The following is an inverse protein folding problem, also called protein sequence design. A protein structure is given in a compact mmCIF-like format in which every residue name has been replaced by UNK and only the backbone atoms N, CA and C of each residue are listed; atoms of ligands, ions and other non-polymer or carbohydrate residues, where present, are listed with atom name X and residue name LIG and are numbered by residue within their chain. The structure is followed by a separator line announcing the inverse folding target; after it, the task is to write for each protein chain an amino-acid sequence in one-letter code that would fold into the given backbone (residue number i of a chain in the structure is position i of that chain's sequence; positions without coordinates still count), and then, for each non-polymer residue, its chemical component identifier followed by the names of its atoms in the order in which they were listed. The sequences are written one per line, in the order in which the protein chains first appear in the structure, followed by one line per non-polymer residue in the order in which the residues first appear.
data_IF_678041907788
#
_entry.id   IF_678041907788
#
_cell.length_a   1.000
_cell.length_b   1.000
_cell.length_c   1.000
_cell.angle_alpha   90.00
_cell.angle_beta   90.00
_cell.angle_gamma   90.00
#
_symmetry.space_group_name_H-M   'P 1'
#
loop_
_entity.id
_entity.type
_entity.pdbx_description
1 polymer ?
#
# COMPACT_ATOMS: atom_id res chain seq x y z
N UNK A 1 -0.79 15.88 20.92
CA UNK A 1 -0.82 16.16 19.58
C UNK A 1 0.64 16.36 19.75
N UNK A 2 1.52 15.82 18.71
CA UNK A 2 3.21 15.50 18.30
C UNK A 2 3.57 16.89 17.82
N UNK A 3 4.25 18.07 17.65
CA UNK A 3 4.41 19.19 17.41
C UNK A 3 5.43 18.96 16.63
N UNK A 4 4.69 19.24 14.49
CA UNK A 4 6.20 18.68 13.81
C UNK A 4 6.76 19.78 13.95
N UNK A 5 7.98 19.34 13.34
CA UNK A 5 9.55 20.52 13.89
C UNK A 5 9.83 20.41 11.79
N UNK A 6 9.95 21.49 11.12
CA UNK A 6 10.12 21.73 9.65
C UNK A 6 11.85 21.94 10.22
N UNK A 7 12.60 21.27 9.38
CA UNK A 7 13.58 21.36 9.88
C UNK A 7 14.57 22.04 8.19
N UNK A 8 15.23 22.40 7.60
CA UNK A 8 15.82 22.57 6.24
C UNK A 8 17.67 21.88 6.65
N UNK A 9 17.82 21.38 5.65
CA UNK A 9 19.17 20.50 5.76
C UNK A 9 19.32 20.37 4.22
N UNK A 10 20.96 20.60 4.53
CA UNK A 10 21.74 20.71 3.04
C UNK A 10 22.23 19.27 3.13
N UNK A 11 22.24 18.55 1.99
CA UNK A 11 22.67 17.09 1.86
C UNK A 11 23.99 17.06 1.17
N UNK A 12 24.55 17.90 1.04
CA UNK A 12 26.29 18.43 0.97
C UNK A 12 26.87 18.39 2.25
N UNK A 13 26.26 18.97 3.31
CA UNK A 13 26.91 19.32 5.01
C UNK A 13 26.44 18.14 5.58
N UNK A 14 26.82 16.93 6.00
CA UNK A 14 26.32 16.57 7.17
C UNK A 14 26.28 17.27 8.35
N UNK A 15 27.07 17.98 8.98
CA UNK A 15 26.68 18.67 9.44
C UNK A 15 25.55 19.97 9.96
N UNK A 16 24.94 20.08 8.69
CA UNK A 16 23.76 20.73 8.75
C UNK A 16 22.43 19.93 9.08
N UNK A 17 22.95 18.28 9.52
CA UNK A 17 21.92 17.91 9.78
C UNK A 17 21.14 17.63 11.20
N UNK A 18 20.44 17.85 11.63
CA UNK A 18 19.72 18.23 12.87
C UNK A 18 20.07 16.81 13.25
N UNK A 19 20.85 17.04 14.96
CA UNK A 19 21.05 15.79 16.13
C UNK A 19 20.10 14.90 16.36
N UNK A 20 19.62 13.81 15.66
CA UNK A 20 18.91 13.30 16.19
C UNK A 20 18.81 12.91 17.75
N UNK A 21 17.54 13.14 17.95
CA UNK A 21 17.11 11.93 19.54
C UNK A 21 17.21 10.57 19.38
N UNK A 22 18.08 9.59 19.81
CA UNK A 22 17.64 8.57 19.89
C UNK A 22 17.41 8.06 21.18
N UNK A 23 16.48 7.38 22.16
CA UNK A 23 16.23 6.71 22.93
C UNK A 23 16.46 5.66 23.05
N UNK A 24 18.07 5.77 23.95
CA UNK A 24 19.28 4.69 23.80
C UNK A 24 18.38 3.37 24.40
N UNK A 25 17.40 3.96 25.80
CA UNK A 25 16.98 2.87 26.74
C UNK A 25 15.82 2.18 25.92
N UNK A 26 15.21 2.68 25.40
CA UNK A 26 13.77 2.00 24.35
C UNK A 26 14.76 1.35 23.27
N UNK A 27 15.49 1.74 22.39
CA UNK A 27 16.17 0.74 21.58
C UNK A 27 17.11 -0.49 22.39
N UNK A 28 17.12 -0.35 23.53
CA UNK A 28 17.98 -1.54 24.14
C UNK A 28 17.25 -2.59 24.61
N UNK A 29 15.70 -1.82 24.84
CA UNK A 29 14.98 -2.37 25.52
C UNK A 29 13.65 -3.08 24.07
N UNK A 30 14.27 -3.09 22.99
CA UNK A 30 13.40 -3.57 21.73
C UNK A 30 13.73 -5.21 21.64
N UNK A 31 13.04 -6.08 22.22
CA UNK A 31 13.84 -7.29 21.73
C UNK A 31 13.30 -7.81 20.60
N UNK A 32 14.13 -9.14 20.07
CA UNK A 32 13.25 -9.68 18.76
C UNK A 32 11.91 -10.05 18.96
N UNK A 33 11.09 -10.00 19.50
CA UNK A 33 9.87 -10.54 20.13
C UNK A 33 8.66 -8.87 19.90
N UNK A 34 9.05 -7.91 19.78
CA UNK A 34 8.79 -6.48 20.05
C UNK A 34 9.11 -6.44 17.90
N UNK A 35 10.16 -6.67 17.69
CA UNK A 35 10.59 -6.43 16.36
C UNK A 35 9.70 -7.27 15.24
N UNK A 36 9.68 -8.56 15.86
CA UNK A 36 8.34 -9.51 14.87
C UNK A 36 7.15 -9.42 14.88
N UNK A 37 6.82 -8.44 16.22
CA UNK A 37 5.19 -8.07 16.65
C UNK A 37 4.81 -6.55 15.54
N UNK A 38 5.72 -5.70 15.55
CA UNK A 38 5.84 -4.53 14.75
C UNK A 38 5.55 -4.71 13.18
N UNK A 39 6.46 -5.93 13.01
CA UNK A 39 6.24 -6.07 11.76
C UNK A 39 5.22 -7.26 10.99
N UNK A 40 4.73 -7.86 12.10
CA UNK A 40 3.05 -8.41 11.85
C UNK A 40 2.26 -7.60 11.67
N UNK A 41 2.21 -6.14 12.79
CA UNK A 41 1.81 -5.06 12.55
C UNK A 41 1.32 -4.19 11.78
N UNK A 42 2.44 -4.07 10.91
CA UNK A 42 2.52 -3.26 9.70
C UNK A 42 2.23 -3.73 8.94
N UNK A 43 3.10 -5.04 8.39
CA UNK A 43 2.53 -6.08 6.93
C UNK A 43 1.15 -6.14 7.48
N UNK A 44 0.30 -6.84 7.99
CA UNK A 44 -1.34 -6.74 8.34
C UNK A 44 -1.82 -5.29 8.05
N UNK A 45 -1.12 -3.96 8.79
CA UNK A 45 -1.78 -2.71 7.86
C UNK A 45 -1.39 -2.29 6.47
N UNK A 46 -0.42 -2.81 6.18
CA UNK A 46 -0.04 -2.93 4.81
C UNK A 46 -0.95 -3.91 3.46
N UNK A 47 -1.53 -5.16 4.16
CA UNK A 47 -2.37 -5.49 3.28
C UNK A 47 -3.91 -4.95 3.63
N UNK A 48 -4.17 -4.59 4.41
CA UNK A 48 -5.70 -4.05 4.39
C UNK A 48 -5.66 -2.96 3.64
N UNK A 49 -4.63 -1.81 3.44
CA UNK A 49 -4.45 -0.48 2.58
C UNK A 49 -4.14 -1.14 1.40
N UNK A 50 -3.94 -2.25 0.80
CA UNK A 50 -3.61 -2.99 -0.32
C UNK A 50 -5.06 -3.23 -0.95
N UNK A 51 -6.39 -3.74 0.18
CA UNK A 51 -7.39 -3.98 0.26
C UNK A 51 -8.28 -3.16 -0.11
N UNK A 52 -8.18 -2.23 0.74
CA UNK A 52 -8.65 -1.16 0.00
C UNK A 52 -8.65 -0.24 -1.03
N UNK A 53 -7.58 -0.34 -1.65
CA UNK A 53 -6.87 0.07 -2.59
C UNK A 53 -7.46 -0.31 -3.53
N UNK A 54 -7.68 -1.96 -4.15
CA UNK A 54 -8.13 -2.55 -4.67
C UNK A 54 -9.43 -2.68 -5.21
N UNK A 55 -10.25 -2.26 -3.70
CA UNK A 55 -11.67 -1.68 -3.65
C UNK A 55 -12.20 -0.55 -4.50
N UNK A 56 -11.07 0.23 -3.73
CA UNK A 56 -11.51 1.76 -4.64
C UNK A 56 -11.27 2.03 -6.29
N UNK A 57 -10.29 1.39 -6.58
CA UNK A 57 -10.43 1.19 -8.23
C UNK A 57 -11.19 0.58 -8.68
N UNK A 58 -11.30 -0.43 -8.65
CA UNK A 58 -13.48 -1.04 -8.82
C UNK A 58 -14.15 0.22 -8.29
N UNK A 59 -14.73 0.49 -7.65
CA UNK A 59 -15.59 1.53 -7.00
C UNK A 59 -16.00 2.45 -8.01
N UNK A 60 -14.49 2.83 -8.53
CA UNK A 60 -14.40 4.22 -9.12
C UNK A 60 -15.10 4.34 -10.79
N UNK A 61 -14.58 2.94 -11.07
CA UNK A 61 -15.00 2.42 -12.28
C UNK A 61 -16.14 2.12 -12.39
N UNK A 62 -17.05 2.11 -11.50
CA UNK A 62 -18.61 1.79 -11.57
C UNK A 62 -18.41 0.29 -11.67
N UNK A 63 -17.62 -1.16 -11.44
CA UNK A 63 -17.90 -2.41 -11.51
C UNK A 63 -18.24 -3.13 -10.01
N UNK A 64 -18.93 -4.18 -10.44
CA UNK A 64 -19.07 -5.07 -9.60
C UNK A 64 -18.37 -5.74 -9.71
N UNK A 65 -17.81 -6.84 -8.57
CA UNK A 65 -16.64 -7.87 -8.29
C UNK A 65 -16.71 -8.84 -9.50
N UNK A 66 -17.86 -8.70 -9.92
CA UNK A 66 -17.74 -10.35 -10.82
C UNK A 66 -17.47 -9.45 -12.13
N UNK A 67 -17.89 -8.03 -12.38
CA UNK A 67 -17.60 -7.14 -14.32
C UNK A 67 -16.07 -7.13 -13.56
N UNK A 68 -15.75 -6.65 -12.75
CA UNK A 68 -14.25 -6.46 -12.53
C UNK A 68 -13.12 -7.90 -12.72
N UNK A 69 -13.97 -8.63 -12.75
CA UNK A 69 -13.14 -10.24 -12.42
C UNK A 69 -13.08 -10.40 -14.11
N UNK A 70 -13.99 -10.86 -14.39
CA UNK A 70 -14.19 -10.50 -15.89
C UNK A 70 -12.96 -9.40 -17.05
N UNK A 71 -13.11 -8.63 -16.57
CA UNK A 71 -12.69 -7.15 -17.52
C UNK A 71 -11.00 -7.51 -16.85
N UNK A 72 -10.70 -7.77 -16.15
CA UNK A 72 -9.29 -8.04 -15.85
C UNK A 72 -8.59 -9.61 -15.72
N UNK A 73 -9.33 -10.32 -16.20
CA UNK A 73 -9.01 -12.05 -16.17
C UNK A 73 -8.52 -12.86 -14.85
N UNK A 74 -8.89 -11.87 -13.38
CA UNK A 74 -8.62 -12.43 -12.85
C UNK A 74 -10.27 -13.17 -11.87
N UNK A 75 -9.69 -14.26 -11.32
CA UNK A 75 -10.96 -15.16 -10.69
C UNK A 75 -11.61 -14.30 -9.44
N UNK A 76 -12.80 -14.55 -9.53
CA UNK A 76 -13.61 -13.60 -8.69
C UNK A 76 -13.36 -13.69 -7.36
N UNK A 77 -12.93 -15.25 -6.95
CA UNK A 77 -11.95 -15.27 -5.53
C UNK A 77 -10.82 -14.35 -5.45
N UNK A 78 -10.37 -14.65 -6.34
CA UNK A 78 -8.58 -13.69 -6.15
C UNK A 78 -9.49 -12.29 -6.14
N UNK A 79 -10.11 -11.70 -6.68
CA UNK A 79 -10.82 -10.42 -6.18
C UNK A 79 -11.21 -10.12 -4.86
N UNK A 80 -12.11 -11.08 -4.99
CA UNK A 80 -12.80 -11.36 -3.26
C UNK A 80 -11.27 -11.10 -1.84
N UNK A 81 -10.15 -12.09 -2.75
CA UNK A 81 -9.24 -12.38 -1.52
C UNK A 81 -8.24 -10.89 -1.59
N UNK A 82 -8.54 -10.22 -2.64
CA UNK A 82 -7.59 -8.83 -2.51
C UNK A 82 -8.41 -8.01 -1.72
N UNK A 83 -10.22 -7.95 -2.07
CA UNK A 83 -10.83 -6.80 -1.33
C UNK A 83 -11.20 -7.14 -0.02
N UNK A 84 -11.09 -8.12 0.71
CA UNK A 84 -10.73 -8.46 2.24
C UNK A 84 -9.67 -8.61 2.84
N UNK A 85 -8.54 -8.16 1.93
CA UNK A 85 -7.15 -8.18 2.43
C UNK A 85 -6.88 -9.31 3.43
N UNK A 86 -7.25 -10.99 2.42
CA UNK A 86 -6.58 -11.90 2.57
C UNK A 86 -5.25 -12.29 1.89
N UNK A 87 -4.92 -11.28 1.17
CA UNK A 87 -4.03 -11.49 0.11
C UNK A 87 -3.55 -10.43 -0.75
N UNK A 88 -2.77 -9.73 -1.20
CA UNK A 88 -2.36 -8.66 -1.83
C UNK A 88 -2.00 -8.77 -3.64
N UNK A 89 -2.41 -7.52 -4.10
CA UNK A 89 -2.26 -8.03 -6.04
C UNK A 89 -0.97 -7.34 -5.55
N UNK A 90 -0.06 -8.61 -6.66
CA UNK A 90 1.57 -8.54 -7.00
C UNK A 90 2.03 -8.21 -7.99
N UNK A 91 3.20 -7.88 -8.83
CA UNK A 91 3.72 -7.86 -10.26
C UNK A 91 2.56 -7.01 -10.88
N UNK A 92 2.21 -8.07 -11.40
CA UNK A 92 1.64 -7.36 -12.99
C UNK A 92 0.16 -6.60 -12.39
N UNK A 93 -0.46 -7.19 -11.78
CA UNK A 93 -2.03 -7.40 -11.25
C UNK A 93 -2.30 -5.86 -10.51
N UNK A 94 -0.73 -5.37 -9.81
CA UNK A 94 -0.47 -4.38 -9.11
C UNK A 94 -0.28 -3.34 -9.87
N UNK A 95 0.59 -3.11 -10.89
CA UNK A 95 0.55 -2.25 -12.47
C UNK A 95 -0.76 -2.23 -13.14
N UNK A 96 -1.91 -2.85 -13.15
CA UNK A 96 -2.59 -2.99 -13.76
C UNK A 96 -3.60 -2.27 -13.03
N UNK A 97 -3.71 -2.30 -11.65
CA UNK A 97 -4.48 -1.62 -10.92
C UNK A 97 -4.24 -0.06 -10.69
N UNK A 98 -2.76 0.02 -10.45
CA UNK A 98 -2.50 1.17 -10.48
C UNK A 98 -2.52 2.07 -12.20
N UNK A 99 -2.82 1.55 -13.29
CA UNK A 99 -3.06 2.05 -14.37
C UNK A 99 -5.02 2.14 -15.03
N UNK A 100 -5.78 1.19 -14.25
CA UNK A 100 -6.75 1.56 -13.82
C UNK A 100 -7.41 2.88 -13.30
N UNK A 101 -6.20 2.96 -11.74
CA UNK A 101 -7.04 3.96 -11.30
C UNK A 101 -6.43 5.20 -11.80
N UNK A 102 -5.47 5.89 -12.46
CA UNK A 102 -5.22 6.47 -13.53
C UNK A 102 -5.87 7.23 -14.72
N UNK A 103 -5.98 5.97 -15.41
CA UNK A 103 -6.49 6.34 -16.47
C UNK A 103 -7.49 5.28 -17.39
N UNK A 104 -8.51 5.34 -16.10
CA UNK A 104 -9.55 4.15 -16.51
C UNK A 104 -10.53 3.56 -17.52
N UNK A 105 -10.48 4.85 -18.71
CA UNK A 105 -11.22 4.87 -20.09
C UNK A 105 -10.18 4.17 -20.36
N UNK A 106 -8.66 4.65 -20.79
CA UNK A 106 -7.89 3.86 -21.89
C UNK A 106 -7.51 2.40 -21.17
N UNK A 107 -7.19 1.79 -20.10
CA UNK A 107 -7.56 0.80 -19.65
C UNK A 107 -8.77 -0.22 -20.19
N UNK A 108 -10.02 0.47 -19.87
CA UNK A 108 -10.82 -0.24 -20.03
C UNK A 108 -10.99 -0.49 -21.77
N UNK A 109 -10.63 0.52 -22.18
CA UNK A 109 -10.93 0.10 -23.66
C UNK A 109 -9.55 -0.85 -24.31
N UNK A 110 -8.45 -0.64 -23.48
CA UNK A 110 -7.44 -1.73 -24.33
C UNK A 110 -8.20 -2.99 -23.76
N UNK A 111 -8.77 -3.82 -21.98
CA UNK A 111 -9.43 -4.23 -22.01
C UNK A 111 -10.35 -5.10 -22.62
N UNK A 112 -11.13 -4.26 -23.64
CA UNK A 112 -12.47 -4.52 -24.05
C UNK A 112 -12.53 -5.74 -25.21
N UNK A 113 -11.64 -6.45 -25.39
CA UNK A 113 -11.27 -7.42 -26.51
C UNK A 113 -12.45 -8.40 -26.32
#
# INVERSE_FOLDING_TARGET
MKKIVRVSVDLHDPSSFPKGFVDKKLLDATSERLIRLHQQQDDAAAMLDAAKYAKGVRERIGLSQQEFSKRIEVSLETIRNWEQGKRSPTGAAKALLKILDRAPEIALLALSV
#
